data_IF_034907829232
#
_entry.id   IF_034907829232
#
_cell.length_a   1.000
_cell.length_b   1.000
_cell.length_c   1.000
_cell.angle_alpha   90.00
_cell.angle_beta   90.00
_cell.angle_gamma   90.00
#
_symmetry.space_group_name_H-M   'P 1'
#
loop_
_entity.id
_entity.type
_entity.pdbx_description
1 polymer ?
#
# COMPACT_ATOMS: atom_id res chain seq x y z
N UNK A 1 11.53 -1.09 9.24
CA UNK A 1 12.45 -1.01 8.43
C UNK A 1 12.25 -0.74 7.66
N UNK A 2 11.62 -0.18 6.25
CA UNK A 2 10.79 -0.33 5.18
C UNK A 2 11.91 -0.05 4.04
N UNK A 3 12.84 0.83 4.20
CA UNK A 3 13.54 1.73 3.34
C UNK A 3 13.49 2.79 3.60
N UNK A 4 12.85 3.58 4.42
CA UNK A 4 13.04 4.93 4.83
C UNK A 4 13.78 5.38 4.98
N UNK A 5 14.87 4.99 5.95
CA UNK A 5 15.47 5.55 6.91
C UNK A 5 17.04 4.34 6.85
N UNK A 6 18.13 4.63 6.68
CA UNK A 6 19.27 4.10 6.35
C UNK A 6 19.67 4.08 7.76
N UNK A 7 20.24 3.08 8.36
CA UNK A 7 20.93 2.76 9.56
C UNK A 7 22.75 3.24 9.45
N UNK A 8 23.06 3.91 10.51
CA UNK A 8 24.43 4.29 10.56
C UNK A 8 25.32 3.22 10.69
N UNK A 9 25.21 2.33 10.96
CA UNK A 9 26.11 1.19 11.55
C UNK A 9 24.70 -0.23 11.22
N UNK A 10 25.42 -1.34 11.15
CA UNK A 10 24.48 -2.58 11.19
C UNK A 10 24.00 -2.88 9.51
N UNK A 11 23.09 -3.74 9.52
CA UNK A 11 22.39 -4.53 8.27
C UNK A 11 21.08 -4.77 8.82
N UNK A 12 19.76 -4.21 7.38
CA UNK A 12 18.68 -4.27 7.51
C UNK A 12 18.20 -6.05 6.49
N UNK A 13 17.68 -6.90 6.81
CA UNK A 13 18.20 -8.36 5.77
C UNK A 13 16.16 -8.42 6.12
N UNK A 14 15.79 -8.71 4.77
CA UNK A 14 14.50 -8.96 4.88
C UNK A 14 14.32 -9.69 3.78
N UNK A 15 13.91 -11.36 3.68
CA UNK A 15 14.31 -12.58 2.90
C UNK A 15 15.68 -13.36 2.15
N UNK A 16 16.51 -12.82 3.53
CA UNK A 16 17.92 -13.00 3.14
C UNK A 16 18.61 -11.83 2.51
N UNK A 17 18.19 -11.06 1.83
CA UNK A 17 18.30 -10.07 1.56
C UNK A 17 18.90 -8.19 2.39
N UNK A 18 19.80 -7.97 2.07
CA UNK A 18 20.48 -6.71 2.77
C UNK A 18 19.56 -5.50 1.82
N UNK A 19 18.91 -4.68 2.21
CA UNK A 19 17.63 -3.89 1.31
C UNK A 19 18.78 -2.65 0.97
N UNK A 20 19.95 -2.49 1.40
CA UNK A 20 20.70 -0.98 0.81
C UNK A 20 21.71 -1.70 0.27
N UNK A 21 21.95 -3.10 -0.33
CA UNK A 21 22.55 -3.84 -0.85
C UNK A 21 23.05 -2.89 -2.29
N UNK A 22 21.54 -2.51 -3.20
CA UNK A 22 21.58 -1.84 -3.92
C UNK A 22 20.35 -1.23 -4.22
N UNK A 23 19.97 -0.47 -5.05
CA UNK A 23 18.58 0.48 -5.45
C UNK A 23 17.54 -0.52 -5.67
N UNK A 24 17.76 -1.88 -6.55
CA UNK A 24 16.59 -3.23 -6.57
C UNK A 24 16.19 -2.95 -5.33
N UNK A 25 17.05 -3.93 -4.47
CA UNK A 25 16.72 -4.19 -3.12
C UNK A 25 15.87 -3.40 -2.72
N UNK A 26 16.30 -2.00 -2.53
CA UNK A 26 15.57 -1.22 -1.26
C UNK A 26 13.98 -1.03 -1.95
N UNK A 27 14.09 -1.05 -3.22
CA UNK A 27 12.76 -0.84 -4.29
C UNK A 27 12.34 -1.84 -4.05
N UNK A 28 12.89 -3.19 -3.93
CA UNK A 28 11.87 -4.53 -3.54
C UNK A 28 11.35 -4.62 -2.36
N UNK A 29 11.98 -4.40 -1.30
CA UNK A 29 11.87 -4.08 0.16
C UNK A 29 10.55 -3.49 0.44
N UNK A 30 10.26 -2.17 -0.37
CA UNK A 30 8.83 -1.62 0.46
C UNK A 30 7.96 -2.36 -0.53
N UNK A 31 8.01 -3.04 -1.49
CA UNK A 31 7.20 -3.60 -1.85
C UNK A 31 6.57 -5.54 -1.01
N UNK A 32 7.70 -5.61 -0.06
CA UNK A 32 7.47 -7.05 0.91
C UNK A 32 7.25 -6.45 2.42
N UNK A 33 7.17 -5.12 2.86
CA UNK A 33 7.52 -4.46 4.10
C UNK A 33 6.61 -3.03 4.32
N UNK A 34 5.42 -3.57 4.30
CA UNK A 34 4.37 -2.39 4.28
C UNK A 34 4.34 -1.73 5.02
N UNK A 35 4.28 -0.49 5.28
CA UNK A 35 4.30 1.09 6.41
C UNK A 35 3.31 1.31 6.57
N UNK A 36 2.26 1.31 7.77
CA UNK A 36 1.34 2.43 7.75
C UNK A 36 1.48 3.16 8.90
N UNK A 37 1.34 4.69 8.75
CA UNK A 37 1.80 5.63 9.55
C UNK A 37 0.43 5.92 10.82
N UNK A 38 0.50 6.96 11.69
CA UNK A 38 -0.59 7.25 12.14
C UNK A 38 -1.51 8.13 11.05
N UNK A 39 -2.81 8.07 11.94
CA UNK A 39 -3.87 8.73 10.41
C UNK A 39 -3.71 8.57 9.35
N UNK A 40 -3.78 7.29 8.77
CA UNK A 40 -3.35 6.69 7.53
C UNK A 40 -4.08 7.59 6.54
N UNK A 41 -5.52 8.07 7.18
CA UNK A 41 -6.61 8.67 6.19
C UNK A 41 -6.34 10.18 5.37
N UNK A 42 -5.48 10.48 6.35
CA UNK A 42 -4.61 11.76 5.75
C UNK A 42 -3.94 11.41 4.11
N UNK A 43 -3.48 10.51 3.94
CA UNK A 43 -2.27 9.94 2.78
C UNK A 43 -3.64 9.30 1.37
N UNK A 44 -5.01 9.97 1.40
CA UNK A 44 -5.55 9.42 0.45
C UNK A 44 -5.15 10.29 -0.51
N UNK A 45 -5.15 10.17 -1.96
CA UNK A 45 -4.76 11.80 -2.81
C UNK A 45 -5.75 11.32 -3.88
N UNK A 46 -5.74 9.87 -4.51
CA UNK A 46 -6.53 9.59 -5.54
C UNK A 46 -7.99 10.04 -6.28
N UNK A 47 -8.50 10.09 -7.50
CA UNK A 47 -10.08 10.46 -7.38
C UNK A 47 -10.79 9.13 -6.98
N UNK A 48 -10.77 8.18 -6.52
CA UNK A 48 -11.35 6.92 -6.47
C UNK A 48 -10.95 6.13 -5.58
N UNK A 49 -11.82 5.59 -4.24
CA UNK A 49 -11.21 4.34 -3.47
C UNK A 49 -10.53 3.73 -4.18
N UNK A 50 -11.24 3.02 -4.68
CA UNK A 50 -10.19 2.19 -6.08
C UNK A 50 -8.81 2.33 -6.68
N UNK A 51 -8.81 3.68 -6.80
CA UNK A 51 -7.21 4.31 -7.37
C UNK A 51 -6.48 4.36 -6.26
N UNK A 52 -6.82 5.25 -5.41
CA UNK A 52 -6.13 5.14 -4.25
C UNK A 52 -5.47 3.60 -3.86
N UNK A 53 -5.88 2.46 -3.47
CA UNK A 53 -5.97 1.78 -3.62
C UNK A 53 -4.73 0.73 -4.60
N UNK A 54 -5.23 1.20 -5.70
CA UNK A 54 -4.15 0.24 -6.59
C UNK A 54 -2.99 1.17 -7.00
N UNK A 55 -2.74 2.32 -6.58
CA UNK A 55 -1.77 3.11 -6.47
C UNK A 55 -0.37 2.36 -6.38
N UNK A 56 0.13 1.12 -5.17
CA UNK A 56 0.92 0.54 -4.83
C UNK A 56 1.16 -0.75 -5.67
N UNK A 57 -0.06 -1.28 -6.23
CA UNK A 57 -0.05 -2.55 -7.24
C UNK A 57 0.37 -2.02 -8.64
N UNK A 58 0.28 -0.23 -9.05
CA UNK A 58 0.45 0.25 -10.56
C UNK A 58 2.11 0.09 -10.50
N UNK A 59 2.18 0.74 -9.17
CA UNK A 59 3.78 0.93 -9.27
C UNK A 59 4.47 -0.59 -9.01
N UNK A 60 3.81 -1.34 -8.99
CA UNK A 60 4.63 -2.88 -9.07
C UNK A 60 4.74 -3.03 -10.19
N UNK A 61 4.26 -2.71 -11.26
CA UNK A 61 3.35 -3.31 -12.78
C UNK A 61 3.25 -4.63 -12.79
N UNK A 62 2.11 -4.84 -11.90
CA UNK A 62 1.47 -5.85 -12.55
C UNK A 62 0.08 -5.61 -13.10
N UNK A 63 -0.40 -6.47 -13.71
CA UNK A 63 -1.47 -6.95 -14.81
C UNK A 63 -2.50 -5.77 -14.21
N UNK A 64 -3.76 -5.07 -14.94
CA UNK A 64 -4.83 -4.72 -14.78
C UNK A 64 -5.73 -6.07 -13.94
N UNK A 65 -5.91 -6.95 -14.34
CA UNK A 65 -6.51 -8.49 -13.72
C UNK A 65 -5.56 -8.38 -12.31
N UNK A 66 -4.56 -8.71 -12.28
CA UNK A 66 -4.39 -8.88 -10.61
C UNK A 66 -4.33 -7.56 -9.96
N UNK A 67 -4.11 -6.66 -10.56
CA UNK A 67 -4.53 -5.27 -9.69
C UNK A 67 -5.79 -5.12 -9.17
N UNK A 68 -6.93 -5.64 -10.19
CA UNK A 68 -8.22 -5.98 -9.26
C UNK A 68 -8.47 -6.63 -8.49
N UNK A 69 -7.94 -8.03 -9.04
CA UNK A 69 -7.68 -8.83 -7.56
C UNK A 69 -7.54 -8.64 -6.40
N UNK A 70 -6.20 -7.87 -6.03
CA UNK A 70 -5.50 -7.03 -5.19
C UNK A 70 -6.47 -6.32 -4.48
N UNK A 71 -6.98 -5.42 -5.27
CA UNK A 71 -8.03 -4.06 -4.69
C UNK A 71 -9.30 -4.50 -4.03
N UNK A 72 -9.64 -5.66 -4.57
CA UNK A 72 -10.79 -6.25 -4.53
C UNK A 72 -10.74 -7.24 -2.74
N UNK A 73 -9.64 -7.85 -2.85
CA UNK A 73 -9.55 -8.71 -1.76
C UNK A 73 -8.50 -7.84 -0.91
N UNK A 74 -8.19 -6.83 -0.98
CA UNK A 74 -7.68 -6.15 0.64
C UNK A 74 -9.01 -5.70 1.01
N UNK A 75 -9.29 -4.25 -0.30
CA UNK A 75 -11.11 -3.66 0.70
C UNK A 75 -11.31 -4.67 1.06
N UNK A 76 -11.89 -6.04 0.86
CA UNK A 76 -13.01 -6.83 1.54
C UNK A 76 -11.72 -7.34 2.98
N UNK A 77 -10.76 -7.91 2.72
CA UNK A 77 -10.10 -8.15 4.28
C UNK A 77 -10.14 -6.77 5.46
N UNK A 78 -10.24 -5.45 4.97
CA UNK A 78 -10.34 -4.59 5.57
C UNK A 78 -11.66 -3.99 6.15
N UNK A 79 -12.76 -4.70 5.48
CA UNK A 79 -14.41 -4.30 5.71
C UNK A 79 -14.68 -3.46 5.11
N UNK A 80 -14.27 -2.81 4.07
CA UNK A 80 -14.44 -2.25 3.18
C UNK A 80 -15.41 -2.43 1.94
N UNK A 81 -16.90 -2.18 2.05
CA UNK A 81 -18.13 -2.51 0.68
C UNK A 81 -17.19 -2.31 -0.54
N UNK A 82 -17.59 -3.03 -1.22
CA UNK A 82 -17.22 -3.18 -2.72
C UNK A 82 -17.77 -1.80 -3.40
N UNK A 83 -18.97 -1.35 -3.12
CA UNK A 83 -19.74 -0.56 -3.62
C UNK A 83 -18.97 1.07 -3.27
N UNK A 84 -18.13 1.10 -1.98
CA UNK A 84 -17.10 2.04 -1.91
C UNK A 84 -16.00 2.29 -2.98
N UNK A 85 -15.45 1.59 -3.50
CA UNK A 85 -14.59 1.22 -4.81
C UNK A 85 -14.35 2.65 -5.50
N UNK A 86 -15.66 2.95 -6.06
CA UNK A 86 -15.79 3.94 -7.40
C UNK A 86 -16.22 5.67 -6.64
N UNK A 87 -16.22 5.77 -5.34
CA UNK A 87 -16.66 6.44 -4.64
C UNK A 87 -15.14 7.74 -4.51
N UNK A 88 -14.88 8.65 -4.19
CA UNK A 88 -14.28 9.47 -4.11
C UNK A 88 -13.89 9.06 -2.82
N UNK A 89 -12.51 9.27 -2.31
CA UNK A 89 -12.27 8.88 -0.80
C UNK A 89 -12.84 9.74 0.45
N UNK A 90 -12.73 11.18 -0.20
CA UNK A 90 -13.34 12.39 0.00
C UNK A 90 -15.04 12.53 0.83
N UNK A 91 -15.74 11.32 0.11
CA UNK A 91 -17.69 11.33 0.44
C UNK A 91 -17.50 10.45 1.56
N UNK A 92 -16.40 9.08 2.26
CA UNK A 92 -16.26 8.25 2.91
C UNK A 92 -15.83 8.76 4.30
N UNK A 93 -16.63 8.26 5.48
CA UNK A 93 -16.70 8.28 6.57
C UNK A 93 -15.25 8.13 6.91
N UNK A 94 -14.56 8.88 8.26
CA UNK A 94 -13.51 8.75 8.87
C UNK A 94 -12.44 7.74 9.19
N UNK A 95 -13.51 6.30 9.38
CA UNK A 95 -13.00 4.97 9.68
C UNK A 95 -13.36 4.34 8.86
N UNK A 96 -13.92 5.16 7.40
CA UNK A 96 -13.74 4.11 5.98
C UNK A 96 -12.52 4.78 5.48
N UNK A 97 -11.80 5.87 5.63
CA UNK A 97 -11.00 6.80 4.94
C UNK A 97 -9.31 5.51 5.88
N UNK A 98 -9.97 5.80 7.04
CA UNK A 98 -8.62 4.60 7.73
C UNK A 98 -8.45 3.52 7.10
N UNK A 99 -9.62 2.80 7.08
CA UNK A 99 -9.79 1.39 6.21
C UNK A 99 -8.64 1.22 4.59
N UNK A 100 -9.62 2.17 3.51
CA UNK A 100 -9.07 2.57 2.80
C UNK A 100 -7.11 2.26 2.29
N UNK A 101 -6.86 3.99 3.46
CA UNK A 101 -5.51 3.59 3.31
C UNK A 101 -4.67 2.61 3.93
N UNK A 102 -5.26 1.61 4.98
CA UNK A 102 -4.68 0.47 5.20
C UNK A 102 -4.95 -0.66 3.66
N UNK A 103 -5.53 -0.33 3.01
CA UNK A 103 -5.82 -1.32 2.03
C UNK A 103 -4.95 -1.02 0.96
N UNK A 104 -5.11 0.21 0.54
CA UNK A 104 -3.78 0.40 -0.31
C UNK A 104 -2.20 -0.33 0.30
N UNK A 105 -2.07 -0.24 1.64
CA UNK A 105 -0.55 -0.69 2.28
C UNK A 105 -0.95 -2.30 2.24
N UNK A 106 -2.31 -3.05 2.65
CA UNK A 106 -2.41 -4.65 1.88
C UNK A 106 -2.09 -4.93 0.43
N UNK A 107 -2.63 -4.20 -0.68
CA UNK A 107 -2.84 -4.42 -1.94
C UNK A 107 -0.93 -4.62 -2.44
N UNK A 108 0.13 -4.07 -1.38
CA UNK A 108 1.20 -4.24 -2.41
C UNK A 108 1.32 -5.96 -1.91
#
# INVERSE_FOLDING_TARGET
FNGILKPNSGKVIVDGVDIWSDKKATREARFKVGLCFQYPEYQLFEETVYKDISFGPKNMKLSDDEIAKRVVSAAAYVGLKKELLEKSPFDLSGGEKRRAAIAGVIAM
#
